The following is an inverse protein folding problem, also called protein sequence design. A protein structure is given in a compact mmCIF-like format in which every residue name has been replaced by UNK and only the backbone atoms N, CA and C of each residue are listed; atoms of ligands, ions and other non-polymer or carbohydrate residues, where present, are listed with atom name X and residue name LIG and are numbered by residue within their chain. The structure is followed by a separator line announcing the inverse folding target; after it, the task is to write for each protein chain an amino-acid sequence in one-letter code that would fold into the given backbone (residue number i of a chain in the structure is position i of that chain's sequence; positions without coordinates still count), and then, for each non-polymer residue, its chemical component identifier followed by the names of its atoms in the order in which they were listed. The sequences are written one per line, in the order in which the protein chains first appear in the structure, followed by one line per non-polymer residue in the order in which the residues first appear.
data_IF_706240763171
#
_entry.id   IF_706240763171
#
_cell.length_a   1.000
_cell.length_b   1.000
_cell.length_c   1.000
_cell.angle_alpha   90.00
_cell.angle_beta   90.00
_cell.angle_gamma   90.00
#
_symmetry.space_group_name_H-M   'P 1'
#
loop_
_entity.id
_entity.type
_entity.pdbx_description
1 polymer ?
#
# COMPACT_ATOMS: atom_id res chain seq x y z
N UNK A 1 -44.47 4.81 -44.12
CA UNK A 1 -43.36 4.67 -42.92
C UNK A 1 -44.46 3.84 -42.05
N UNK A 2 -45.10 3.42 -41.25
CA UNK A 2 -45.62 2.86 -40.47
C UNK A 2 -45.03 1.57 -40.76
N UNK A 3 -45.38 0.89 -42.35
CA UNK A 3 -45.18 -0.48 -42.39
C UNK A 3 -43.35 -0.87 -42.34
N UNK A 4 -42.31 -0.23 -42.32
CA UNK A 4 -41.25 -0.22 -42.77
C UNK A 4 -40.63 -0.49 -41.21
N UNK A 5 -41.07 -0.05 -39.75
CA UNK A 5 -41.18 -0.40 -38.29
C UNK A 5 -41.70 -1.20 -38.25
N UNK A 6 -42.62 -1.79 -38.46
CA UNK A 6 -43.30 -3.16 -38.18
C UNK A 6 -42.43 -4.17 -38.99
N UNK A 7 -41.98 -4.03 -40.37
CA UNK A 7 -41.11 -5.28 -40.61
C UNK A 7 -39.97 -5.34 -40.07
N UNK A 8 -39.20 -4.42 -39.39
CA UNK A 8 -37.90 -4.37 -38.92
C UNK A 8 -38.06 -5.11 -37.02
N UNK A 9 -39.46 -4.41 -36.53
CA UNK A 9 -39.56 -5.51 -35.39
C UNK A 9 -39.59 -6.73 -35.67
N UNK A 10 -40.08 -7.30 -36.79
CA UNK A 10 -40.20 -8.82 -36.96
C UNK A 10 -39.15 -9.36 -37.56
N UNK A 11 -37.93 -8.56 -37.66
CA UNK A 11 -36.53 -9.14 -38.63
C UNK A 11 -36.10 -9.78 -36.67
N UNK A 12 -36.57 -8.56 -35.95
CA UNK A 12 -35.58 -8.72 -34.64
C UNK A 12 -36.31 -9.98 -33.90
N UNK A 13 -37.70 -10.06 -33.70
CA UNK A 13 -38.31 -11.29 -33.65
C UNK A 13 -37.66 -12.72 -33.75
N UNK A 14 -37.60 -12.83 -34.85
CA UNK A 14 -37.27 -14.21 -35.59
C UNK A 14 -35.78 -14.46 -35.29
N UNK A 15 -35.13 -13.19 -35.11
CA UNK A 15 -33.35 -13.61 -34.94
C UNK A 15 -33.15 -13.90 -33.41
N UNK A 16 -34.50 -13.40 -32.68
CA UNK A 16 -34.47 -13.80 -31.32
C UNK A 16 -34.80 -15.38 -31.12
N UNK A 17 -35.25 -15.75 -31.43
CA UNK A 17 -35.90 -16.81 -31.78
C UNK A 17 -35.11 -18.13 -32.14
N UNK A 18 -34.36 -17.79 -33.08
CA UNK A 18 -33.20 -18.63 -33.54
C UNK A 18 -31.99 -18.56 -32.52
N UNK A 19 -31.32 -17.80 -31.63
CA UNK A 19 -30.83 -17.93 -30.28
C UNK A 19 -31.12 -18.72 -29.72
N UNK A 20 -32.71 -18.67 -29.12
CA UNK A 20 -32.95 -19.83 -27.91
C UNK A 20 -33.08 -20.99 -28.12
N UNK A 21 -32.61 -21.59 -29.09
CA UNK A 21 -33.10 -22.77 -29.70
C UNK A 21 -31.44 -24.01 -29.54
N UNK A 22 -30.40 -23.25 -29.34
CA UNK A 22 -28.81 -23.81 -28.58
C UNK A 22 -28.92 -23.53 -27.28
N UNK A 23 -29.09 -24.25 -26.36
CA UNK A 23 -28.36 -25.73 -26.10
C UNK A 23 -29.00 -26.09 -24.78
N UNK A 24 -29.27 -27.19 -24.47
CA UNK A 24 -29.70 -27.94 -23.24
C UNK A 24 -28.57 -29.57 -23.85
N UNK A 25 -28.18 -29.50 -22.53
CA UNK A 25 -26.81 -30.65 -22.71
C UNK A 25 -27.28 -31.68 -22.47
N UNK A 26 -25.99 -32.88 -22.26
CA UNK A 26 -24.41 -33.04 -23.07
C UNK A 26 -24.36 -34.65 -23.74
N UNK A 27 -23.21 -34.43 -24.26
CA UNK A 27 -21.90 -35.34 -23.15
C UNK A 27 -20.70 -34.97 -23.65
N UNK A 28 -19.60 -35.06 -22.35
CA UNK A 28 -18.22 -34.98 -22.32
C UNK A 28 -17.06 -34.51 -23.59
N UNK A 29 -17.13 -33.23 -23.49
CA UNK A 29 -15.64 -32.65 -23.76
C UNK A 29 -15.16 -31.27 -22.66
N UNK A 30 -13.82 -31.58 -22.03
CA UNK A 30 -13.35 -30.46 -21.34
C UNK A 30 -13.56 -28.80 -22.10
N UNK A 31 -13.88 -27.96 -21.04
CA UNK A 31 -13.94 -26.34 -21.33
C UNK A 31 -12.59 -25.82 -21.63
N UNK A 32 -12.47 -25.44 -23.44
CA UNK A 32 -11.86 -24.62 -23.61
C UNK A 32 -12.14 -23.38 -23.29
N UNK A 33 -11.67 -22.54 -21.89
CA UNK A 33 -11.71 -21.20 -21.57
C UNK A 33 -11.67 -20.19 -22.93
N UNK A 34 -12.40 -18.81 -22.54
CA UNK A 34 -12.01 -17.55 -23.57
C UNK A 34 -10.36 -17.37 -23.30
N UNK A 35 -9.69 -17.27 -23.87
CA UNK A 35 -8.11 -16.41 -23.36
C UNK A 35 -8.34 -15.12 -23.74
N UNK A 36 -8.88 -14.71 -22.12
CA UNK A 36 -8.16 -13.45 -22.08
C UNK A 36 -6.77 -12.89 -22.62
N UNK A 37 -6.99 -11.72 -22.83
CA UNK A 37 -5.37 -11.28 -23.36
C UNK A 37 -4.70 -11.27 -22.02
N UNK A 38 -3.19 -11.34 -21.71
CA UNK A 38 -2.74 -11.23 -20.60
C UNK A 38 -2.63 -9.89 -20.31
N UNK A 39 -3.61 -9.79 -19.27
CA UNK A 39 -3.02 -8.81 -18.08
C UNK A 39 -1.76 -8.73 -17.68
N UNK A 40 -1.13 -8.29 -18.68
CA UNK A 40 0.35 -8.06 -17.60
C UNK A 40 0.36 -7.21 -16.34
N UNK A 41 -0.20 -8.26 -15.37
CA UNK A 41 0.05 -8.59 -14.24
C UNK A 41 1.48 -7.98 -14.01
N UNK A 42 0.75 -6.28 -13.44
CA UNK A 42 2.29 -5.96 -12.81
C UNK A 42 1.89 -6.34 -11.96
N UNK A 43 2.81 -7.10 -11.28
CA UNK A 43 3.37 -8.11 -9.95
C UNK A 43 3.51 -6.92 -9.14
N UNK A 44 2.81 -6.59 -8.26
CA UNK A 44 2.78 -5.43 -7.64
C UNK A 44 4.24 -5.67 -6.46
N UNK A 45 4.97 -5.11 -6.85
CA UNK A 45 6.43 -5.59 -6.13
C UNK A 45 6.47 -5.84 -4.44
N UNK A 46 6.55 -7.29 -4.23
CA UNK A 46 6.57 -7.42 -2.86
C UNK A 46 6.89 -6.60 -2.03
N UNK A 47 5.76 -6.07 -0.80
CA UNK A 47 5.91 -5.32 -0.01
C UNK A 47 7.21 -5.01 0.70
N UNK A 48 7.62 -3.72 1.32
CA UNK A 48 8.64 -4.02 1.82
C UNK A 48 8.80 -4.59 3.33
N UNK A 49 9.98 -5.07 3.78
CA UNK A 49 9.51 -5.31 5.20
C UNK A 49 9.46 -4.30 6.06
N UNK A 50 8.80 -5.10 7.31
CA UNK A 50 8.37 -3.89 8.36
C UNK A 50 9.42 -3.75 9.26
N UNK A 51 9.47 -2.64 10.00
CA UNK A 51 10.71 -2.33 10.41
C UNK A 51 10.56 -2.57 11.83
N UNK A 52 11.68 -3.46 12.38
CA UNK A 52 11.33 -3.82 13.33
C UNK A 52 10.25 -2.94 14.45
N UNK A 53 10.33 -3.24 15.84
CA UNK A 53 9.82 -2.76 16.75
C UNK A 53 10.71 -1.54 17.77
N UNK A 54 10.27 -0.11 17.59
CA UNK A 54 11.21 0.31 18.64
C UNK A 54 10.78 0.93 19.95
N UNK A 55 11.90 0.95 20.73
CA UNK A 55 11.16 0.62 22.35
C UNK A 55 12.13 1.59 23.07
N UNK A 56 13.05 2.36 22.56
CA UNK A 56 13.80 3.97 23.18
C UNK A 56 15.19 3.55 23.04
N UNK A 57 15.89 2.45 22.46
CA UNK A 57 17.18 2.43 22.18
C UNK A 57 17.78 3.76 21.26
N UNK A 58 18.34 4.89 21.30
CA UNK A 58 18.79 5.97 20.53
C UNK A 58 20.05 5.34 19.77
N UNK A 59 20.87 4.05 20.12
CA UNK A 59 21.43 3.56 18.90
C UNK A 59 20.69 3.01 17.40
N UNK A 60 20.00 2.52 18.08
CA UNK A 60 19.01 1.92 17.13
C UNK A 60 18.08 2.83 16.10
N UNK A 61 17.87 4.12 17.02
CA UNK A 61 17.03 4.54 15.78
C UNK A 61 17.32 5.08 14.75
N UNK A 62 18.69 5.68 14.66
CA UNK A 62 18.31 5.94 12.72
C UNK A 62 18.56 4.84 11.92
N UNK A 63 18.87 3.59 12.19
CA UNK A 63 18.32 2.19 11.38
C UNK A 63 16.79 2.08 11.34
N UNK A 64 16.09 2.18 12.14
CA UNK A 64 14.90 2.17 12.67
C UNK A 64 13.99 3.26 11.47
N UNK A 65 14.59 5.02 11.56
CA UNK A 65 13.99 5.78 11.04
C UNK A 65 14.19 5.67 9.74
N UNK A 66 15.65 5.30 9.39
CA UNK A 66 16.16 4.81 7.68
C UNK A 66 14.65 3.65 6.67
N UNK A 67 14.89 2.92 7.67
CA UNK A 67 13.55 1.42 7.04
C UNK A 67 12.22 2.15 7.25
N UNK A 68 11.81 2.73 8.51
CA UNK A 68 10.71 3.32 8.36
C UNK A 68 9.96 4.29 7.04
N UNK A 69 11.06 5.26 7.00
CA UNK A 69 11.12 5.88 6.08
C UNK A 69 11.06 5.16 4.20
N UNK A 70 12.05 4.55 3.95
CA UNK A 70 11.75 3.62 2.93
C UNK A 70 10.64 2.98 2.96
N UNK A 71 10.03 2.39 3.53
CA UNK A 71 8.27 1.76 4.11
C UNK A 71 7.50 2.32 3.47
N UNK A 72 7.18 3.75 4.29
CA UNK A 72 6.31 4.23 3.96
C UNK A 72 6.44 5.14 2.28
N UNK A 73 8.01 4.93 1.95
CA UNK A 73 7.76 5.63 0.61
C UNK A 73 7.58 4.64 -0.74
N UNK A 74 7.76 3.38 -0.62
CA UNK A 74 7.49 2.53 -1.05
C UNK A 74 5.88 1.69 -0.83
N UNK A 75 5.73 1.90 0.06
CA UNK A 75 4.04 0.97 0.32
C UNK A 75 3.44 2.17 0.27
N UNK A 76 3.12 3.03 1.14
CA UNK A 76 2.28 3.99 2.00
C UNK A 76 2.25 5.19 0.94
N UNK A 77 3.17 5.79 -0.07
CA UNK A 77 3.18 6.80 -0.64
C UNK A 77 1.83 7.63 -0.68
N UNK A 78 0.60 6.86 -1.26
CA UNK A 78 -0.69 7.14 -1.30
C UNK A 78 -1.51 7.27 -0.50
N UNK A 79 -1.25 6.62 0.83
CA UNK A 79 -2.14 6.68 1.94
C UNK A 79 -2.11 8.23 2.65
N UNK A 80 -3.06 8.29 3.21
CA UNK A 80 -3.40 9.70 4.01
C UNK A 80 -2.26 9.58 5.04
N UNK A 81 -2.14 10.97 5.17
CA UNK A 81 -0.99 11.41 6.38
C UNK A 81 -1.03 10.49 7.45
N UNK A 82 -2.87 10.76 8.05
CA UNK A 82 -3.01 10.20 9.43
C UNK A 82 -2.50 8.81 9.55
N UNK A 83 -3.26 8.00 8.35
CA UNK A 83 -3.23 6.51 8.56
C UNK A 83 -0.83 5.95 8.32
N UNK A 84 -0.47 6.69 7.57
CA UNK A 84 1.06 6.81 7.72
C UNK A 84 1.39 7.03 8.81
N UNK A 85 0.98 8.11 9.92
CA UNK A 85 1.25 8.15 11.50
C UNK A 85 0.94 7.38 12.15
N UNK A 86 -0.61 6.98 12.04
CA UNK A 86 -0.88 5.34 12.89
C UNK A 86 0.16 4.11 12.76
N UNK A 87 0.02 4.50 11.17
CA UNK A 87 0.78 3.00 10.83
C UNK A 87 2.32 2.76 12.02
N UNK A 88 3.32 4.49 11.63
CA UNK A 88 4.68 4.43 12.41
C UNK A 88 4.70 4.28 14.02
N UNK A 89 3.36 4.91 14.50
CA UNK A 89 2.80 4.46 15.79
C UNK A 89 2.79 3.11 16.40
N UNK A 90 2.18 2.30 15.53
CA UNK A 90 2.09 0.83 15.89
C UNK A 90 3.63 0.31 16.04
N UNK A 91 4.71 0.93 15.23
CA UNK A 91 5.83 0.57 15.38
C UNK A 91 6.58 1.07 16.71
N UNK A 92 6.23 2.00 17.39
CA UNK A 92 6.68 2.39 18.28
C UNK A 92 6.49 1.45 19.73
N UNK A 93 7.12 1.45 20.62
CA UNK A 93 7.01 0.48 21.94
C UNK A 93 7.40 1.63 23.37
N UNK A 94 6.86 0.72 24.73
CA UNK A 94 7.00 0.99 25.76
C UNK A 94 6.81 2.52 26.09
N UNK A 95 8.12 2.93 26.49
CA UNK A 95 7.86 4.88 27.37
C UNK A 95 7.68 5.62 25.75
N UNK A 96 8.60 5.34 24.74
CA UNK A 96 8.03 5.95 23.27
C UNK A 96 6.75 6.27 22.87
N UNK A 97 5.99 5.28 23.14
CA UNK A 97 4.88 5.03 22.63
C UNK A 97 3.83 5.89 23.88
N UNK A 98 4.62 5.56 24.99
CA UNK A 98 3.31 6.87 25.96
C UNK A 98 3.90 8.33 25.90
N UNK A 99 4.87 8.78 25.36
CA UNK A 99 5.08 9.93 25.33
C UNK A 99 4.59 10.37 23.39
N UNK A 100 4.25 9.38 22.40
CA UNK A 100 4.32 9.98 21.69
C UNK A 100 2.95 10.33 21.29
N UNK A 101 1.72 9.08 22.29
CA UNK A 101 0.50 9.14 22.05
C UNK A 101 -0.11 10.21 22.38
N UNK A 102 0.10 11.01 23.23
CA UNK A 102 -0.14 12.52 23.76
C UNK A 102 -0.12 12.90 22.97
N UNK A 103 1.41 13.30 22.41
CA UNK A 103 1.80 14.59 21.21
C UNK A 103 0.67 13.88 19.95
N UNK A 104 0.15 13.40 19.35
CA UNK A 104 -0.23 12.39 18.22
C UNK A 104 -1.62 13.45 18.71
N UNK A 105 -2.24 12.75 19.73
CA UNK A 105 -4.12 13.61 20.21
C UNK A 105 -3.92 15.09 20.01
N UNK A 106 -2.65 15.36 20.88
CA UNK A 106 -2.81 17.10 20.53
C UNK A 106 -2.47 17.98 19.03
N UNK A 107 -2.57 17.00 18.22
CA UNK A 107 -1.84 18.05 17.26
C UNK A 107 -3.05 18.79 16.15
N UNK A 108 -2.78 19.79 16.09
CA UNK A 108 -4.58 20.39 14.96
C UNK A 108 -4.13 20.16 13.47
N UNK A 109 -3.24 19.25 13.24
CA UNK A 109 -3.31 19.17 11.75
C UNK A 109 -1.50 17.89 11.68
N UNK A 110 -2.26 16.63 11.68
CA UNK A 110 -1.20 15.90 12.09
C UNK A 110 -0.61 15.20 10.96
N UNK A 111 0.94 15.61 10.63
CA UNK A 111 1.71 15.28 9.84
C UNK A 111 2.37 14.78 10.01
N UNK A 112 3.02 14.14 8.50
CA UNK A 112 4.23 12.89 8.84
C UNK A 112 5.42 13.88 9.08
N UNK A 113 5.71 14.59 8.49
CA UNK A 113 7.14 15.39 8.90
C UNK A 113 6.93 15.84 10.43
N UNK A 114 5.70 16.62 10.71
CA UNK A 114 6.08 17.33 12.56
C UNK A 114 6.31 15.52 13.34
N UNK A 115 5.72 14.71 12.93
CA UNK A 115 6.01 13.38 13.64
C UNK A 115 7.41 13.03 13.61
N UNK A 116 8.19 13.07 12.39
CA UNK A 116 9.22 12.92 12.50
C UNK A 116 10.17 14.05 12.84
N UNK A 117 9.85 15.33 12.90
CA UNK A 117 10.63 16.23 13.53
C UNK A 117 10.52 16.60 15.41
N UNK A 118 9.36 15.93 15.79
CA UNK A 118 9.25 15.48 17.20
C UNK A 118 10.01 14.08 17.85
N UNK A 119 10.27 13.43 16.86
CA UNK A 119 10.83 12.57 17.48
C UNK A 119 12.33 12.56 16.88
N UNK A 120 12.86 13.16 16.16
CA UNK A 120 14.14 13.42 15.62
C UNK A 120 14.45 14.15 17.25
N UNK A 121 14.09 15.26 17.76
CA UNK A 121 14.01 16.04 19.01
C UNK A 121 14.63 15.19 19.98
N UNK A 122 14.00 14.26 20.40
CA UNK A 122 13.99 13.14 21.23
C UNK A 122 15.09 12.32 21.32
N UNK A 123 15.41 11.61 20.06
CA UNK A 123 16.07 10.16 20.01
C UNK A 123 17.00 10.39 18.82
N UNK A 124 17.56 11.31 18.17
CA UNK A 124 18.44 11.92 17.51
C UNK A 124 20.35 12.10 18.43
N UNK A 125 20.44 11.21 17.90
CA UNK A 125 22.13 11.67 19.01
C UNK A 125 23.02 11.95 17.72
N UNK A 126 23.30 13.71 17.90
CA UNK A 126 24.63 14.48 17.62
C UNK A 126 25.91 13.48 17.20
N UNK A 127 26.11 13.10 18.60
CA UNK A 127 27.73 12.02 18.79
C UNK A 127 27.98 10.86 18.09
N UNK A 128 26.19 10.19 18.31
CA UNK A 128 26.37 8.79 17.00
C UNK A 128 26.96 8.74 16.13
N UNK A 129 26.70 9.98 15.52
CA UNK A 129 26.91 10.42 14.44
C UNK A 129 28.40 10.53 13.49
N UNK A 130 28.77 11.07 14.31
CA UNK A 130 30.52 11.94 14.51
C UNK A 130 31.36 10.27 14.28
N UNK A 131 31.25 9.68 15.63
CA UNK A 131 31.85 8.17 15.94
C UNK A 131 31.70 7.29 14.54
N UNK A 132 30.41 7.17 14.07
CA UNK A 132 29.60 6.04 12.55
C UNK A 132 31.24 6.89 11.25
N UNK A 133 31.15 8.09 11.15
CA UNK A 133 32.35 8.75 10.50
C UNK A 133 33.32 8.61 10.72
N UNK A 134 33.65 8.39 11.79
CA UNK A 134 35.60 8.34 12.35
C UNK A 134 35.87 6.67 12.38
N UNK A 135 34.66 5.59 12.82
CA UNK A 135 34.92 4.22 12.30
C UNK A 135 35.03 4.00 10.67
N UNK A 136 34.24 4.96 9.85
CA UNK A 136 34.23 4.12 8.35
C UNK A 136 35.80 5.20 8.07
N UNK A 137 35.75 6.15 8.60
CA UNK A 137 37.84 6.38 7.92
C UNK A 137 38.63 5.76 8.21
N UNK A 138 39.01 5.14 9.30
CA UNK A 138 39.73 4.36 9.84
C UNK A 138 39.84 2.83 9.45
N UNK A 139 38.38 2.36 8.56
CA UNK A 139 38.62 1.28 7.67
C UNK A 139 39.41 1.58 7.01
N UNK A 140 39.84 2.44 6.17
CA UNK A 140 40.25 2.72 4.73
C UNK A 140 42.00 2.51 4.74
#
# INVERSE_FOLDING_TARGET
MMMEMMKQIMSRMEALEGRKAATMTPPSQEPTAPQIPPTTYIERCAKFPDPEKFDSDRAQYPTFRYQARAKLEADYRDISEKAQVDYIFQRYTGDVARVLLPWILNQAALTLQGLWAFIDLQFDDPHLKSKAIDQLHGIR
#
